data_IF_915022203283
#
_entry.id   IF_915022203283
#
_cell.length_a   1.000
_cell.length_b   1.000
_cell.length_c   1.000
_cell.angle_alpha   90.00
_cell.angle_beta   90.00
_cell.angle_gamma   90.00
#
_symmetry.space_group_name_H-M   'P 1'
#
loop_
_entity.id
_entity.type
_entity.pdbx_description
1 polymer ?
#
# COMPACT_ATOMS: atom_id res chain seq x y z
N UNK A 1 22.82 -3.24 1.30
CA UNK A 1 23.20 -3.96 1.87
C UNK A 1 22.34 -4.73 2.10
N UNK A 2 22.21 -6.46 1.66
CA UNK A 2 21.30 -7.23 2.05
C UNK A 2 21.77 -7.78 3.38
N UNK A 3 20.47 -7.99 4.08
CA UNK A 3 20.64 -8.33 5.57
C UNK A 3 18.56 -8.95 5.80
N UNK A 4 19.15 -9.58 7.17
CA UNK A 4 17.76 -10.27 7.52
C UNK A 4 17.98 -9.82 9.20
N UNK A 5 16.82 -9.51 9.57
CA UNK A 5 15.83 -8.81 10.73
C UNK A 5 15.31 -10.26 11.26
N UNK A 6 15.49 -10.49 12.51
CA UNK A 6 14.16 -11.56 12.90
C UNK A 6 12.92 -10.85 13.46
N UNK A 7 11.90 -10.69 13.30
CA UNK A 7 11.00 -10.39 13.92
C UNK A 7 9.64 -11.42 14.06
N UNK A 8 9.66 -11.50 15.68
CA UNK A 8 8.10 -12.78 16.10
C UNK A 8 8.85 -14.13 15.77
N UNK A 9 10.20 -14.15 15.59
CA UNK A 9 10.79 -15.61 15.27
C UNK A 9 11.18 -16.10 13.20
N UNK A 10 10.10 -14.89 12.66
CA UNK A 10 10.26 -14.59 11.11
C UNK A 10 11.49 -14.30 10.86
N UNK A 11 12.50 -14.90 9.86
CA UNK A 11 13.67 -13.92 9.33
C UNK A 11 12.89 -13.14 8.22
N UNK A 12 13.21 -12.01 8.11
CA UNK A 12 12.54 -10.38 7.37
C UNK A 12 13.82 -10.45 6.42
N UNK A 13 13.69 -10.33 5.16
CA UNK A 13 14.76 -10.04 4.29
C UNK A 13 14.77 -8.43 4.25
N UNK A 14 15.86 -7.56 3.98
CA UNK A 14 16.14 -6.11 4.12
C UNK A 14 17.01 -5.81 3.42
N UNK A 15 17.21 -4.63 2.91
CA UNK A 15 18.04 -4.42 1.52
C UNK A 15 17.82 -2.73 2.17
N UNK A 16 19.34 -2.23 2.49
CA UNK A 16 19.92 -1.10 3.18
C UNK A 16 20.72 -0.44 1.66
N UNK A 17 20.10 0.39 0.64
CA UNK A 17 20.54 0.97 -0.11
C UNK A 17 21.84 1.89 -0.22
N UNK A 18 22.50 2.42 1.24
CA UNK A 18 22.48 3.43 1.65
C UNK A 18 22.41 4.92 1.95
N UNK A 19 22.98 5.65 1.08
CA UNK A 19 22.80 7.44 1.35
C UNK A 19 23.04 7.95 2.62
N UNK A 20 22.38 9.23 2.78
CA UNK A 20 22.83 9.71 4.17
C UNK A 20 21.43 10.63 4.32
N UNK A 21 20.67 11.31 5.80
CA UNK A 21 19.58 12.23 5.54
C UNK A 21 18.78 11.42 6.24
N UNK A 22 17.36 11.62 5.95
CA UNK A 22 15.91 11.08 6.03
C UNK A 22 15.75 9.72 5.92
N UNK A 23 15.75 8.83 7.29
CA UNK A 23 15.45 7.25 6.49
C UNK A 23 13.80 7.40 5.68
N UNK A 24 14.04 6.31 4.76
CA UNK A 24 12.54 5.97 4.34
C UNK A 24 12.35 4.46 4.11
N UNK A 25 11.82 3.89 4.56
CA UNK A 25 11.36 2.24 5.09
C UNK A 25 10.68 2.05 3.62
N UNK A 26 10.90 1.25 2.51
CA UNK A 26 9.87 0.70 1.16
C UNK A 26 9.64 -0.40 1.79
N UNK A 27 8.25 -0.48 1.65
CA UNK A 27 7.27 -1.70 1.05
C UNK A 27 6.70 -1.99 -0.03
N UNK A 28 6.78 -3.01 -0.52
CA UNK A 28 5.95 -3.39 -1.69
C UNK A 28 4.71 -4.05 -1.19
N UNK A 29 4.13 -4.40 -2.73
CA UNK A 29 3.04 -5.30 -3.14
C UNK A 29 2.69 -6.72 -2.27
N UNK A 30 1.22 -6.97 -2.37
CA UNK A 30 1.18 -8.44 -2.24
C UNK A 30 1.60 -9.50 -3.78
N UNK A 31 2.41 -10.82 -3.63
CA UNK A 31 3.44 -11.18 -4.66
C UNK A 31 4.26 -10.43 -4.74
N UNK A 32 4.62 -9.63 -4.49
CA UNK A 32 6.53 -8.88 -5.04
C UNK A 32 7.54 -8.99 -4.11
N UNK A 33 8.25 -8.15 -4.61
CA UNK A 33 9.55 -8.22 -3.05
C UNK A 33 10.50 -6.90 -3.68
N UNK A 34 10.99 -6.45 -2.10
CA UNK A 34 12.16 -5.79 -2.21
C UNK A 34 12.33 -5.13 -3.24
N UNK A 35 12.91 -5.62 -4.00
CA UNK A 35 13.62 -5.61 -5.56
C UNK A 35 12.58 -4.26 -6.25
N UNK A 36 11.57 -4.12 -6.51
CA UNK A 36 10.82 -3.18 -6.70
C UNK A 36 10.77 -2.33 -6.62
N UNK A 37 11.43 -1.68 -5.35
CA UNK A 37 12.08 -0.41 -5.18
C UNK A 37 13.39 -0.17 -5.68
N UNK A 38 13.91 -0.90 -6.10
CA UNK A 38 15.77 -0.69 -6.72
C UNK A 38 16.18 0.78 -7.76
N UNK A 39 14.78 1.19 -7.98
CA UNK A 39 14.78 1.88 -9.49
C UNK A 39 14.66 3.14 -8.46
N UNK A 40 13.56 3.45 -7.54
CA UNK A 40 13.33 4.03 -6.49
C UNK A 40 14.13 4.52 -5.46
N UNK A 41 14.71 3.84 -5.13
CA UNK A 41 15.77 3.80 -3.93
C UNK A 41 16.74 4.36 -4.36
N UNK A 42 17.68 4.30 -6.11
CA UNK A 42 18.00 4.69 -6.37
C UNK A 42 18.27 6.60 -6.63
N UNK A 43 16.70 7.14 -6.90
CA UNK A 43 16.61 8.15 -6.81
C UNK A 43 16.24 9.10 -5.39
N UNK A 44 16.10 8.10 -4.28
CA UNK A 44 15.81 8.77 -3.04
C UNK A 44 17.35 8.99 -2.76
N UNK A 45 18.45 8.03 -3.07
CA UNK A 45 19.85 8.27 -2.46
C UNK A 45 20.64 9.22 -3.10
N UNK A 46 20.07 9.55 -4.36
CA UNK A 46 20.69 10.86 -5.39
C UNK A 46 19.88 12.29 -4.73
N UNK A 47 18.85 11.81 -3.83
CA UNK A 47 17.92 13.40 -3.49
C UNK A 47 18.59 13.70 -1.98
N UNK A 48 19.58 12.91 -1.60
CA UNK A 48 19.78 12.62 0.14
C UNK A 48 19.07 12.15 1.03
N UNK A 49 18.56 11.22 1.14
CA UNK A 49 17.78 9.98 1.59
C UNK A 49 18.16 8.93 1.94
N UNK A 50 18.13 8.12 2.91
CA UNK A 50 18.39 6.72 3.40
C UNK A 50 17.30 5.44 2.76
N UNK A 51 17.47 5.07 1.77
CA UNK A 51 16.15 4.13 1.59
C UNK A 51 16.98 2.84 2.33
N UNK A 52 16.03 2.29 2.88
CA UNK A 52 16.05 0.62 3.27
C UNK A 52 14.36 0.02 3.12
N UNK A 53 14.99 -1.03 2.09
CA UNK A 53 13.37 -1.41 1.62
C UNK A 53 13.25 -3.10 2.09
N UNK A 54 12.07 -3.87 2.79
CA UNK A 54 12.17 -4.96 3.17
C UNK A 54 11.13 -5.93 2.54
N UNK A 55 11.41 -7.20 2.11
CA UNK A 55 10.19 -8.14 1.99
C UNK A 55 9.21 -8.49 3.09
N UNK A 56 7.88 -8.06 2.92
CA UNK A 56 6.80 -8.52 3.86
C UNK A 56 7.38 -10.09 4.27
N UNK A 57 6.18 -10.43 5.58
CA UNK A 57 6.57 -12.12 6.13
C UNK A 57 5.59 -12.43 4.45
N UNK A 58 6.27 -13.90 4.34
CA UNK A 58 5.50 -14.73 3.46
C UNK A 58 5.79 -14.58 1.50
N UNK A 59 6.72 -12.97 1.85
CA UNK A 59 6.78 -12.80 0.15
C UNK A 59 8.79 -13.21 -0.05
N UNK A 60 9.00 -12.52 -1.18
CA UNK A 60 10.50 -12.51 -1.75
C UNK A 60 11.50 -13.74 -0.90
N UNK A 61 12.26 -12.96 -0.06
CA UNK A 61 13.73 -13.83 0.85
C UNK A 61 12.82 -13.73 2.80
N UNK A 62 12.01 -13.22 2.90
CA UNK A 62 11.11 -13.30 3.83
C UNK A 62 10.35 -14.83 4.66
N UNK A 63 10.50 -15.37 5.83
CA UNK A 63 9.90 -16.25 6.46
C UNK A 63 8.31 -16.55 5.84
N UNK A 64 8.25 -17.89 5.39
CA UNK A 64 6.81 -17.94 5.67
C UNK A 64 6.28 -18.29 7.65
N UNK A 65 5.09 -17.01 7.57
CA UNK A 65 4.30 -17.09 8.39
C UNK A 65 2.99 -16.94 8.71
N UNK A 66 1.98 -16.96 9.33
CA UNK A 66 0.59 -16.50 9.51
C UNK A 66 0.53 -15.02 9.21
N UNK A 67 -0.30 -14.36 8.50
CA UNK A 67 -0.18 -12.81 8.34
C UNK A 67 -1.20 -12.57 9.06
N UNK A 68 -1.09 -11.40 9.89
CA UNK A 68 -2.08 -10.54 10.11
C UNK A 68 -1.44 -9.10 10.55
N UNK A 69 -2.17 -7.94 10.25
CA UNK A 69 -1.84 -6.38 10.22
C UNK A 69 -1.08 -6.54 11.28
N UNK A 70 -1.13 -6.67 12.74
CA UNK A 70 -0.68 -6.60 13.89
C UNK A 70 1.15 -7.04 13.29
N UNK A 71 1.32 -8.37 13.32
CA UNK A 71 2.58 -9.14 12.72
C UNK A 71 2.93 -8.51 11.76
N UNK A 72 2.14 -7.83 10.39
CA UNK A 72 3.21 -7.23 9.50
C UNK A 72 3.65 -5.53 9.93
N UNK A 73 2.80 -5.31 11.15
CA UNK A 73 3.39 -3.95 11.77
C UNK A 73 4.41 -4.28 13.00
N UNK A 74 4.69 -5.20 13.50
CA UNK A 74 5.44 -5.80 14.02
C UNK A 74 6.69 -5.99 13.68
N UNK A 75 6.67 -6.85 12.56
CA UNK A 75 7.78 -7.04 11.30
C UNK A 75 8.63 -5.53 10.84
N UNK A 76 8.02 -4.48 10.41
CA UNK A 76 7.91 -2.89 10.48
C UNK A 76 8.92 -2.17 11.39
N UNK A 77 8.57 -2.69 12.92
CA UNK A 77 9.07 -1.72 13.74
C UNK A 77 10.47 -2.46 14.32
N UNK A 78 10.43 -4.12 13.72
CA UNK A 78 11.84 -4.53 14.11
C UNK A 78 12.63 -3.99 13.08
N UNK A 79 12.29 -3.52 12.15
CA UNK A 79 13.04 -3.32 10.53
C UNK A 79 14.23 -2.19 11.13
N UNK A 80 12.48 -1.32 11.40
CA UNK A 80 13.39 0.05 12.07
C UNK A 80 14.02 0.29 13.31
N UNK A 81 13.79 -0.86 13.75
CA UNK A 81 15.00 -0.41 15.47
C UNK A 81 15.80 -1.42 15.21
N UNK A 82 15.77 -2.05 14.31
CA UNK A 82 17.72 -2.98 13.98
C UNK A 82 18.14 -2.59 13.27
N UNK A 83 17.75 -1.73 11.95
CA UNK A 83 18.86 -0.96 11.18
C UNK A 83 19.27 0.43 11.72
N UNK A 84 18.49 1.01 13.04
CA UNK A 84 18.56 2.51 13.98
C UNK A 84 17.76 3.52 12.73
N UNK A 85 16.49 3.43 12.02
CA UNK A 85 15.73 3.93 11.13
C UNK A 85 15.54 5.05 12.17
N UNK A 86 15.51 6.45 11.79
CA UNK A 86 14.85 7.45 12.81
C UNK A 86 14.04 8.28 12.54
N UNK A 87 12.88 7.82 12.84
CA UNK A 87 11.63 8.37 12.68
C UNK A 87 11.45 8.46 10.66
N UNK A 88 11.72 7.24 10.37
CA UNK A 88 11.61 6.59 8.96
C UNK A 88 10.38 7.40 8.53
N UNK A 89 10.23 7.97 7.00
CA UNK A 89 8.86 8.05 5.83
C UNK A 89 8.52 6.52 5.57
N UNK A 90 7.69 5.88 5.69
CA UNK A 90 7.02 5.01 5.42
C UNK A 90 6.22 4.85 4.07
N UNK A 91 7.14 4.28 3.23
CA UNK A 91 6.44 4.22 1.45
C UNK A 91 6.05 3.13 1.56
N UNK A 92 4.51 2.58 1.18
CA UNK A 92 3.91 1.21 0.95
C UNK A 92 3.57 1.14 -0.78
N UNK A 93 3.49 0.36 -1.21
CA UNK A 93 2.64 -0.04 -2.37
C UNK A 93 1.46 -0.98 -2.10
N UNK A 94 0.34 -0.84 -2.53
CA UNK A 94 -0.68 -1.29 -2.96
C UNK A 94 -0.82 -2.25 -1.47
N UNK A 95 -0.81 -4.04 -0.68
CA UNK A 95 -0.33 -4.23 0.32
C UNK A 95 0.41 -3.72 1.55
N UNK A 96 1.60 -3.16 1.20
CA UNK A 96 2.44 -2.39 1.81
C UNK A 96 1.79 -1.22 2.22
N UNK A 97 1.33 -0.52 0.98
CA UNK A 97 0.24 0.83 1.28
C UNK A 97 -0.13 0.87 2.30
N UNK A 98 -1.18 -0.50 2.76
CA UNK A 98 -2.39 -0.52 3.64
C UNK A 98 -1.28 -0.71 5.04
N UNK A 99 -0.14 -1.18 5.23
CA UNK A 99 0.85 -1.64 6.48
C UNK A 99 0.96 0.40 6.90
N UNK A 100 1.54 1.40 5.64
CA UNK A 100 1.88 2.54 5.85
C UNK A 100 0.78 3.30 6.70
N UNK A 101 0.08 3.00 6.11
CA UNK A 101 -1.62 3.37 6.19
C UNK A 101 -2.00 3.05 7.71
N UNK A 102 -1.55 1.66 8.33
CA UNK A 102 -2.04 1.22 9.63
C UNK A 102 -0.17 1.99 10.50
N UNK A 103 0.43 2.25 10.15
CA UNK A 103 1.88 2.53 10.46
C UNK A 103 1.82 4.16 11.00
N UNK A 104 0.85 5.03 10.12
CA UNK A 104 0.39 6.05 10.57
C UNK A 104 -0.25 6.32 11.34
N UNK A 105 -1.22 5.70 12.19
CA UNK A 105 -2.82 5.46 13.44
C UNK A 105 -1.75 4.72 14.09
N UNK A 106 -0.49 4.43 14.19
CA UNK A 106 0.30 4.14 15.80
C UNK A 106 1.21 5.04 15.80
N UNK A 107 2.10 5.52 15.22
CA UNK A 107 3.28 6.23 14.51
C UNK A 107 3.16 8.10 14.55
N UNK A 108 2.85 9.03 15.55
CA UNK A 108 2.78 10.16 15.08
C UNK A 108 3.98 10.75 15.26
N UNK A 109 4.61 10.36 15.24
CA UNK A 109 6.22 10.94 15.24
C UNK A 109 7.05 10.73 13.54
N UNK A 110 5.91 9.65 12.73
CA UNK A 110 6.53 9.47 11.45
C UNK A 110 5.96 11.12 10.63
N UNK A 111 7.42 11.40 10.06
CA UNK A 111 7.56 12.91 9.08
C UNK A 111 6.07 12.41 8.09
N UNK A 112 6.07 11.46 7.16
CA UNK A 112 4.91 10.72 6.49
C UNK A 112 5.32 9.43 6.09
N UNK A 113 3.56 8.83 6.18
CA UNK A 113 2.97 7.67 5.52
C UNK A 113 2.83 7.77 4.29
N UNK A 114 2.84 6.77 3.19
CA UNK A 114 2.44 6.96 2.01
C UNK A 114 2.05 5.56 1.37
N UNK A 115 0.29 5.74 1.09
CA UNK A 115 -0.15 4.24 0.56
C UNK A 115 0.05 4.85 -1.02
N UNK A 116 0.74 4.10 -1.94
CA UNK A 116 0.49 3.90 -3.09
C UNK A 116 -0.43 2.95 -3.34
N UNK A 117 -1.66 3.37 -4.18
CA UNK A 117 -2.65 2.47 -5.21
C UNK A 117 -2.87 1.72 -3.96
N UNK A 118 -2.90 0.83 -2.63
CA UNK A 118 -3.77 0.40 -1.62
C UNK A 118 -4.90 0.99 -1.34
N UNK A 119 -5.85 0.12 -1.99
CA UNK A 119 -7.17 -0.44 -1.73
C UNK A 119 -7.45 -1.47 -1.67
N UNK A 120 -8.98 -1.67 -0.89
CA UNK A 120 -9.60 -3.07 -0.54
C UNK A 120 -9.99 -3.56 -2.05
N UNK A 121 -10.62 -4.62 -1.88
CA UNK A 121 -11.78 -5.35 -3.04
C UNK A 121 -12.70 -4.78 -2.87
N UNK A 122 -13.53 -4.93 -3.71
CA UNK A 122 -14.62 -4.67 -4.41
C UNK A 122 -15.97 -6.17 -4.14
N UNK A 123 -15.97 -6.42 -2.77
CA UNK A 123 -16.68 -7.38 -2.11
C UNK A 123 -17.99 -7.44 -1.54
N UNK A 124 -18.54 -5.81 -1.42
CA UNK A 124 -19.48 -5.63 -0.61
C UNK A 124 -20.22 -4.88 -1.72
N UNK A 125 -22.00 -4.83 -1.66
CA UNK A 125 -22.46 -3.94 -2.73
C UNK A 125 -22.43 -2.48 -2.77
N UNK A 126 -22.72 -1.69 -1.38
CA UNK A 126 -22.43 -0.44 -1.55
C UNK A 126 -21.29 -0.27 -1.71
N UNK A 127 -20.19 -0.77 -2.57
CA UNK A 127 -18.94 -0.16 -2.68
C UNK A 127 -19.41 0.29 -4.19
N UNK A 128 -20.50 -0.24 -5.11
CA UNK A 128 -20.70 0.27 -6.20
C UNK A 128 -21.24 1.24 -6.63
N UNK A 129 -20.67 2.07 -6.18
CA UNK A 129 -21.45 3.99 -6.57
C UNK A 129 -22.03 4.26 -7.81
N UNK A 130 -22.99 4.36 -7.87
CA UNK A 130 -23.81 4.92 -9.41
C UNK A 130 -24.68 3.83 -10.14
N UNK A 131 -24.66 2.40 -9.34
CA UNK A 131 -25.41 1.56 -10.03
C UNK A 131 -26.66 1.06 -8.86
N UNK A 132 -28.03 1.13 -9.27
CA UNK A 132 -28.82 0.63 -8.63
C UNK A 132 -28.94 -0.69 -7.62
N UNK A 133 -29.47 -0.73 -7.18
CA UNK A 133 -29.31 -1.97 -5.66
C UNK A 133 -29.36 -3.26 -6.18
N UNK A 134 -29.92 -3.88 -7.60
CA UNK A 134 -29.89 -4.88 -8.09
C UNK A 134 -28.86 -5.06 -8.71
N UNK A 135 -28.17 -4.07 -9.47
CA UNK A 135 -27.20 -4.27 -10.36
C UNK A 135 -26.06 -3.72 -9.54
N UNK A 136 -25.85 -3.22 -8.49
CA UNK A 136 -24.53 -3.12 -7.43
C UNK A 136 -24.64 -4.77 -7.18
N UNK A 137 -25.69 -5.47 -6.28
CA UNK A 137 -26.09 -7.14 -6.08
C UNK A 137 -25.26 -7.81 -6.91
N UNK A 138 -25.12 -7.66 -8.15
CA UNK A 138 -24.93 -8.07 -9.32
C UNK A 138 -23.05 -8.08 -9.86
N UNK A 139 -22.61 -7.11 -9.90
CA UNK A 139 -21.49 -6.18 -9.71
C UNK A 139 -21.16 -7.14 -8.82
N UNK A 140 -21.32 -7.49 -7.22
CA UNK A 140 -20.53 -7.84 -6.02
C UNK A 140 -20.27 -9.06 -6.28
N UNK A 141 -21.58 -10.13 -6.87
CA UNK A 141 -21.56 -11.31 -6.92
C UNK A 141 -20.22 -11.62 -8.14
N UNK A 142 -20.55 -11.23 -9.46
CA UNK A 142 -19.56 -11.40 -10.23
C UNK A 142 -18.06 -11.19 -9.69
N UNK A 143 -17.72 -10.02 -9.14
CA UNK A 143 -16.43 -9.29 -8.95
C UNK A 143 -15.80 -10.96 -7.91
N UNK A 144 -17.09 -10.84 -6.78
CA UNK A 144 -16.51 -11.86 -5.82
C UNK A 144 -16.14 -13.13 -6.44
N UNK A 145 -16.87 -13.60 -7.44
CA UNK A 145 -16.21 -14.83 -7.90
C UNK A 145 -14.88 -14.46 -8.80
N UNK A 146 -14.88 -13.76 -9.12
CA UNK A 146 -13.36 -13.74 -10.23
C UNK A 146 -12.45 -13.47 -9.51
N UNK A 147 -12.74 -12.91 -8.15
CA UNK A 147 -11.66 -12.94 -6.98
C UNK A 147 -11.01 -13.93 -6.72
N UNK A 148 -12.06 -14.85 -6.10
CA UNK A 148 -12.45 -15.86 -5.61
C UNK A 148 -11.44 -16.72 -7.04
N UNK A 149 -11.74 -16.77 -8.06
CA UNK A 149 -11.23 -17.84 -9.28
C UNK A 149 -9.78 -17.34 -9.56
N UNK A 150 -9.16 -16.27 -9.12
CA UNK A 150 -7.76 -15.70 -9.19
C UNK A 150 -7.01 -16.15 -7.92
N UNK A 151 -7.82 -16.30 -6.87
CA UNK A 151 -7.10 -17.16 -5.47
C UNK A 151 -6.84 -18.56 -5.64
N UNK A 152 -7.60 -19.31 -7.37
CA UNK A 152 -7.19 -20.38 -6.74
C UNK A 152 -5.84 -21.32 -7.28
N UNK A 153 -5.42 -21.71 -6.54
CA UNK A 153 -3.69 -22.10 -6.45
C UNK A 153 -2.52 -21.46 -5.69
N UNK A 154 -3.34 -20.34 -5.44
CA UNK A 154 -2.45 -19.41 -4.00
C UNK A 154 -2.32 -20.46 -3.01
N UNK A 155 -0.97 -19.80 -2.33
CA UNK A 155 -0.48 -20.74 -1.34
C UNK A 155 -1.76 -20.21 0.06
N UNK A 156 -1.67 -20.72 1.28
CA UNK A 156 -2.98 -20.27 2.03
C UNK A 156 -2.21 -19.12 2.97
N UNK A 157 -1.04 -19.13 3.27
CA UNK A 157 -0.53 -17.43 3.87
C UNK A 157 -0.74 -16.31 2.85
N UNK A 158 -0.80 -16.76 1.60
CA UNK A 158 -1.85 -15.61 0.38
C UNK A 158 -3.06 -15.51 0.72
N UNK A 159 -3.79 -16.17 0.88
CA UNK A 159 -5.36 -16.47 1.17
C UNK A 159 -5.86 -15.79 1.95
N UNK A 160 -4.43 -15.39 3.85
CA UNK A 160 -4.83 -15.11 4.40
C UNK A 160 -4.43 -13.69 4.37
N UNK A 161 -3.65 -13.15 3.35
CA UNK A 161 -3.80 -12.09 3.11
C UNK A 161 -4.60 -11.26 2.84
N UNK A 162 -5.43 -11.97 1.09
CA UNK A 162 -6.77 -12.02 1.23
C UNK A 162 -8.00 -11.29 1.79
N UNK A 163 -8.00 -12.63 2.84
CA UNK A 163 -8.99 -12.38 3.77
C UNK A 163 -9.01 -11.07 4.95
N UNK A 164 -7.50 -10.57 5.33
CA UNK A 164 -7.70 -9.67 5.86
C UNK A 164 -7.59 -8.37 5.12
N UNK A 165 -7.32 -8.17 4.10
CA UNK A 165 -7.78 -7.12 3.03
C UNK A 165 -9.07 -7.15 2.99
N UNK A 166 -10.24 -7.55 2.65
CA UNK A 166 -11.49 -8.19 2.71
C UNK A 166 -11.67 -7.54 3.59
N UNK A 167 -11.71 -7.69 5.38
CA UNK A 167 -11.91 -7.62 6.07
C UNK A 167 -11.43 -6.13 6.89
N UNK A 168 -10.21 -5.38 5.83
CA UNK A 168 -10.15 -3.75 6.62
C UNK A 168 -10.66 -2.91 5.91
N UNK A 169 -11.49 -1.98 6.96
CA UNK A 169 -12.23 -0.71 7.08
C UNK A 169 -11.40 0.58 6.57
N UNK A 170 -10.59 0.07 5.40
CA UNK A 170 -9.40 1.28 5.13
C UNK A 170 -9.48 2.75 5.15
N UNK A 171 -10.51 2.91 4.88
CA UNK A 171 -11.05 4.74 5.23
C UNK A 171 -11.18 5.05 7.28
N UNK A 172 -11.85 4.10 7.33
CA UNK A 172 -11.54 4.06 9.13
C UNK A 172 -9.91 4.05 9.48
N UNK A 173 -9.28 3.19 8.71
CA UNK A 173 -7.74 3.66 9.24
C UNK A 173 -7.07 4.54 8.52
N UNK A 174 -7.69 5.39 7.79
CA UNK A 174 -7.21 6.59 7.33
C UNK A 174 -7.77 7.75 8.43
N UNK A 175 -9.18 7.83 8.86
CA UNK A 175 -9.64 8.64 9.89
C UNK A 175 -8.63 8.44 11.04
N UNK A 176 -8.03 7.43 11.09
CA UNK A 176 -7.49 7.00 12.78
C UNK A 176 -6.02 7.87 12.74
N UNK A 177 -5.40 8.06 11.19
CA UNK A 177 -3.79 8.69 10.75
C UNK A 177 -3.77 9.47 12.27
N UNK A 178 -2.51 9.15 12.56
CA UNK A 178 -1.94 10.30 13.61
C UNK A 178 -0.60 11.43 12.64
N UNK A 179 0.07 10.73 12.22
CA UNK A 179 1.10 11.76 10.79
C UNK A 179 0.49 11.85 10.00
N UNK A 180 0.96 12.83 9.28
CA UNK A 180 0.74 13.03 7.54
C UNK A 180 0.97 11.63 6.81
N UNK A 181 -0.30 11.51 6.20
CA UNK A 181 -0.62 10.32 5.42
C UNK A 181 -1.00 10.89 4.05
N UNK A 182 0.13 10.17 3.05
CA UNK A 182 -0.19 10.46 1.60
C UNK A 182 -0.97 9.38 1.04
N UNK A 183 -2.21 9.42 0.25
CA UNK A 183 -2.89 8.33 -0.35
C UNK A 183 -2.47 9.10 -2.16
N UNK A 184 -1.84 8.09 -2.44
CA UNK A 184 -1.60 8.09 -3.98
C UNK A 184 -2.75 6.94 -4.79
N UNK A 185 -3.45 7.40 -5.72
CA UNK A 185 -4.00 7.08 -6.71
C UNK A 185 -3.63 7.41 -8.31
N UNK A 186 -3.40 5.69 -8.60
CA UNK A 186 -3.17 5.39 -10.07
C UNK A 186 -4.27 5.88 -10.85
N UNK A 187 -4.00 5.74 -12.48
CA UNK A 187 -5.31 6.30 -13.25
C UNK A 187 -6.29 4.11 -13.05
N UNK A 188 -7.15 4.72 -12.76
CA UNK A 188 -8.72 3.53 -12.72
C UNK A 188 -8.46 3.15 -13.80
N UNK A 189 -8.71 3.63 -15.32
CA UNK A 189 -8.41 3.02 -16.70
C UNK A 189 -7.89 2.04 -16.71
N UNK A 190 -6.66 2.68 -16.18
CA UNK A 190 -5.39 1.70 -16.85
C UNK A 190 -5.03 0.50 -16.19
N UNK A 191 -5.66 0.28 -14.69
CA UNK A 191 -6.03 -0.64 -13.77
C UNK A 191 -7.22 -1.39 -14.69
N UNK A 192 -8.12 -1.02 -14.97
CA UNK A 192 -9.11 -1.68 -16.19
C UNK A 192 -9.20 -2.84 -16.81
N UNK A 193 -7.75 -2.31 -17.59
CA UNK A 193 -7.57 -3.56 -18.09
C UNK A 193 -6.58 -5.16 -17.89
N UNK A 194 -7.00 -4.97 -16.50
CA UNK A 194 -6.46 -6.31 -15.86
C UNK A 194 -8.17 -7.27 -15.63
N UNK A 195 -9.17 -6.32 -15.91
CA UNK A 195 -10.48 -7.12 -15.73
C UNK A 195 -10.90 -7.56 -17.23
N UNK A 196 -12.16 -8.51 -17.30
CA UNK A 196 -12.41 -9.44 -18.53
C UNK A 196 -13.11 -7.71 -18.66
N UNK A 197 -13.68 -7.40 -19.79
CA UNK A 197 -14.66 -6.55 -20.19
C UNK A 197 -15.72 -6.12 -20.04
N UNK A 198 -16.49 -7.51 -19.37
CA UNK A 198 -18.10 -7.67 -18.40
C UNK A 198 -17.77 -6.86 -17.28
N UNK A 199 -16.54 -6.89 -16.56
CA UNK A 199 -16.18 -6.50 -14.94
C UNK A 199 -16.23 -4.96 -14.96
N UNK A 200 -15.37 -4.37 -16.07
CA UNK A 200 -15.11 -3.22 -16.53
C UNK A 200 -16.25 -1.79 -15.82
N UNK A 201 -17.32 -2.19 -15.89
CA UNK A 201 -18.40 -1.50 -15.43
C UNK A 201 -18.11 -1.19 -13.66
N UNK A 202 -18.36 -2.70 -13.24
CA UNK A 202 -18.25 -2.88 -11.88
C UNK A 202 -17.05 -1.84 -11.35
N UNK A 203 -15.95 -2.21 -11.76
CA UNK A 203 -14.89 -2.05 -11.88
C UNK A 203 -14.73 -0.33 -11.34
N UNK A 204 -15.05 0.19 -12.76
CA UNK A 204 -15.66 1.88 -12.80
C UNK A 204 -16.60 2.45 -11.41
N UNK A 205 -17.44 1.38 -11.30
CA UNK A 205 -18.36 2.03 -10.02
C UNK A 205 -18.02 1.62 -8.79
N UNK A 206 -16.83 0.58 -8.64
CA UNK A 206 -15.81 1.28 -7.52
C UNK A 206 -14.87 1.81 -6.95
N UNK A 207 -14.75 2.34 -8.58
CA UNK A 207 -13.12 3.92 -7.98
C UNK A 207 -14.12 4.68 -8.15
N UNK A 208 -15.18 5.02 -8.08
CA UNK A 208 -16.61 6.07 -8.02
C UNK A 208 -16.20 6.12 -6.61
N UNK A 209 -16.58 4.78 -6.06
CA UNK A 209 -17.06 4.74 -4.63
C UNK A 209 -15.55 5.17 -3.79
N UNK A 210 -14.34 4.42 -3.93
CA UNK A 210 -12.96 4.43 -3.56
C UNK A 210 -12.94 6.27 -3.48
N UNK A 211 -12.66 7.09 -5.03
CA UNK A 211 -13.04 8.69 -4.75
C UNK A 211 -13.39 9.20 -3.88
N UNK A 212 -15.24 9.05 -3.89
CA UNK A 212 -16.03 9.95 -2.77
C UNK A 212 -15.53 9.64 -1.34
N UNK A 213 -15.27 8.16 -1.17
CA UNK A 213 -14.84 8.11 0.32
C UNK A 213 -13.29 8.97 0.58
N UNK A 214 -12.61 8.57 -0.27
CA UNK A 214 -11.35 9.84 0.02
C UNK A 214 -11.58 11.21 -0.06
N UNK A 215 -12.28 11.83 -1.54
CA UNK A 215 -13.07 12.67 -0.64
C UNK A 215 -13.18 13.28 0.24
N UNK A 216 -14.45 12.19 1.02
CA UNK A 216 -14.77 12.74 2.05
C UNK A 216 -13.83 12.85 3.42
N UNK A 217 -12.85 12.04 3.38
CA UNK A 217 -11.79 11.70 4.77
C UNK A 217 -10.62 13.10 4.26
N UNK A 218 -10.27 13.71 3.31
CA UNK A 218 -9.31 14.78 2.78
C UNK A 218 -10.61 15.80 3.39
N UNK A 219 -12.05 15.98 3.40
CA UNK A 219 -12.57 17.42 3.79
C UNK A 219 -12.81 16.84 5.17
N UNK A 220 -12.51 15.89 5.86
CA UNK A 220 -12.42 15.93 7.47
C UNK A 220 -10.86 16.76 7.50
N UNK A 221 -11.33 17.60 9.04
CA UNK A 221 -10.03 17.82 9.25
C UNK A 221 -8.64 16.75 10.00
N UNK A 222 -8.35 16.79 8.94
CA UNK A 222 -7.21 15.23 9.20
C UNK A 222 -5.92 15.16 8.66
N UNK A 223 -5.22 14.57 9.13
CA UNK A 223 -3.49 14.84 8.23
C UNK A 223 -3.62 14.15 6.67
N UNK A 224 -4.46 13.68 5.96
CA UNK A 224 -4.49 12.55 5.10
C UNK A 224 -4.96 13.97 3.90
N UNK A 225 -4.23 13.53 2.92
CA UNK A 225 -3.80 14.11 1.38
C UNK A 225 -4.15 12.87 0.65
N UNK A 226 -4.72 13.23 -0.40
CA UNK A 226 -5.27 12.56 -1.41
C UNK A 226 -4.30 13.01 -3.11
N UNK A 227 -3.34 12.39 -3.96
CA UNK A 227 -2.85 12.78 -5.02
C UNK A 227 -3.17 11.65 -5.77
N UNK A 228 -3.62 11.90 -7.13
CA UNK A 228 -3.31 10.86 -8.60
C UNK A 228 -2.38 11.26 -9.02
N UNK A 229 -1.34 10.43 -10.17
CA UNK A 229 -0.70 9.80 -10.51
C UNK A 229 -0.65 9.27 -12.10
N UNK A 230 -0.81 9.64 -13.08
CA UNK A 230 -0.94 9.16 -14.59
C UNK A 230 -0.10 7.87 -15.01
N UNK A 231 -0.40 7.03 -13.97
CA UNK A 231 0.23 5.47 -14.07
C UNK A 231 -0.64 4.71 -13.87
N UNK A 232 -0.72 3.36 -13.90
CA UNK A 232 -1.25 2.27 -13.95
C UNK A 232 -0.89 2.40 -12.00
N UNK A 233 -1.19 0.92 -11.86
CA UNK A 233 -0.89 0.22 -10.28
C UNK A 233 0.15 0.52 -9.33
N UNK A 234 1.15 0.25 -10.70
CA UNK A 234 2.55 0.55 -10.09
C UNK A 234 3.35 1.62 -10.24
N UNK A 235 2.91 2.42 -9.63
CA UNK A 235 3.80 4.02 -10.06
C UNK A 235 4.94 4.27 -9.47
N UNK A 236 5.45 3.17 -8.78
CA UNK A 236 6.92 3.46 -8.58
C UNK A 236 7.76 2.76 -9.24
N UNK A 237 7.36 2.27 -10.64
CA UNK A 237 8.02 0.85 -11.62
C UNK A 237 7.49 1.88 -13.01
N UNK A 238 6.27 2.51 -12.92
CA UNK A 238 5.74 3.35 -13.91
C UNK A 238 6.60 4.54 -14.26
N UNK A 239 6.67 5.66 -13.33
CA UNK A 239 7.08 6.58 -13.19
C UNK A 239 7.62 7.46 -11.64
N UNK A 240 8.99 6.48 -11.40
CA UNK A 240 9.47 6.63 -10.24
C UNK A 240 10.08 8.35 -9.94
N UNK A 241 10.07 8.89 -10.83
CA UNK A 241 10.62 10.24 -11.05
C UNK A 241 9.09 10.99 -10.41
N UNK A 242 7.83 11.03 -10.76
CA UNK A 242 6.92 11.60 -10.54
C UNK A 242 6.69 11.26 -9.20
N UNK A 243 6.61 10.21 -8.61
CA UNK A 243 6.31 9.73 -7.40
C UNK A 243 7.46 10.50 -6.05
N UNK A 244 8.42 10.38 -6.92
CA UNK A 244 9.86 11.32 -6.44
C UNK A 244 9.17 12.74 -6.16
N UNK A 245 8.84 13.47 -6.98
CA UNK A 245 8.28 14.82 -6.85
C UNK A 245 7.39 15.08 -6.40
N UNK A 246 6.07 14.22 -5.81
CA UNK A 246 5.35 14.52 -5.10
C UNK A 246 6.05 14.06 -3.86
N UNK A 247 6.91 12.70 -3.32
CA UNK A 247 7.06 13.15 -1.97
C UNK A 247 7.56 13.98 -1.20
N UNK A 248 8.80 14.33 -2.86
CA UNK A 248 9.77 15.68 -2.11
C UNK A 248 9.04 17.29 -2.07
N UNK A 249 7.58 16.86 -2.29
CA UNK A 249 6.43 18.15 -2.05
C UNK A 249 5.80 18.38 -1.06
N UNK A 250 5.94 17.08 -0.42
CA UNK A 250 5.20 16.75 0.93
C UNK A 250 6.20 16.98 1.93
N UNK A 251 7.24 16.36 1.91
CA UNK A 251 8.71 16.76 2.82
C UNK A 251 9.10 18.23 2.93
N UNK A 252 9.01 19.38 2.46
CA UNK A 252 9.23 20.58 2.16
C UNK A 252 8.63 21.11 3.34
N UNK A 253 9.20 21.99 4.42
CA UNK A 253 8.30 22.53 5.11
C UNK A 253 7.38 23.51 3.85
N UNK A 254 6.36 24.02 4.81
CA UNK A 254 5.58 25.56 3.92
C UNK A 254 6.04 26.49 4.33
#
# INVERSE_FOLDING_TARGET
MVGRVVAGGVPIAVEDHGGHGQDVLLLHGGGRSRGDWDAFAGLLVGNGFRPVAMDLRGHGESGEAPWSWREALGDVAAVVEEHGLHRPVVVGHSLGGMVAALWAGEHPECPLAVNLDGHGNPTRPDQFSGLDEGRADDACREMTAFLTEMGRGLPEWFLQVMREIDALDLFAVYRAARCPLLVVSGDAAAFAGMFPERLVPAWNAYCLWTRRQLEAVTEEPSPVRHASLPTGHDPHLEDPRALLRLLLGQLRPA
#
